data_IF_206387647629
#
_entry.id   IF_206387647629
#
_cell.length_a   1.000
_cell.length_b   1.000
_cell.length_c   1.000
_cell.angle_alpha   90.00
_cell.angle_beta   90.00
_cell.angle_gamma   90.00
#
_symmetry.space_group_name_H-M   'P 1'
#
loop_
_entity.id
_entity.type
_entity.pdbx_description
1 polymer ?
#
# COMPACT_ATOMS: atom_id res chain seq x y z
N UNK A 1 -13.23 -21.13 -7.40
CA UNK A 1 -12.09 -20.28 -8.21
C UNK A 1 -11.43 -19.24 -6.82
N UNK A 2 -10.11 -19.60 -6.72
CA UNK A 2 -9.29 -18.70 -6.02
C UNK A 2 -9.17 -17.02 -6.67
N UNK A 3 -9.62 -16.07 -5.96
CA UNK A 3 -9.58 -14.58 -6.55
C UNK A 3 -9.55 -13.67 -5.55
N UNK A 4 -8.65 -12.68 -5.88
CA UNK A 4 -8.81 -11.66 -5.13
C UNK A 4 -9.70 -10.38 -5.04
N UNK A 5 -10.44 -10.39 -3.73
CA UNK A 5 -11.86 -9.16 -3.49
C UNK A 5 -11.18 -8.24 -2.36
N UNK A 6 -11.57 -7.16 -3.13
CA UNK A 6 -10.88 -5.89 -2.24
C UNK A 6 -12.51 -5.45 -1.09
N UNK A 7 -12.34 -5.21 -0.38
CA UNK A 7 -13.11 -4.50 0.78
C UNK A 7 -12.89 -2.90 0.88
N UNK A 8 -14.05 -2.15 0.58
CA UNK A 8 -13.40 -0.78 0.87
C UNK A 8 -14.36 -0.44 1.89
N UNK A 9 -13.88 0.41 3.21
CA UNK A 9 -14.60 0.59 4.44
C UNK A 9 -13.93 2.09 4.90
N UNK A 10 -15.04 2.79 5.29
CA UNK A 10 -14.61 4.57 6.00
C UNK A 10 -13.98 4.05 7.23
N UNK A 11 -12.99 4.86 7.40
CA UNK A 11 -12.33 4.34 9.00
C UNK A 11 -12.34 5.85 9.84
N UNK A 12 -12.65 5.52 11.04
CA UNK A 12 -13.07 6.95 11.98
C UNK A 12 -11.10 6.99 12.90
N UNK A 13 -10.67 7.46 12.60
CA UNK A 13 -9.15 7.03 13.37
C UNK A 13 -9.73 8.46 14.15
N UNK A 14 -9.12 8.26 15.70
CA UNK A 14 -8.20 8.85 16.63
C UNK A 14 -6.99 10.69 16.19
N UNK A 15 -7.09 11.40 16.77
CA UNK A 15 -5.96 12.43 16.11
C UNK A 15 -4.62 12.08 16.55
N UNK A 16 -4.32 11.21 17.48
CA UNK A 16 -3.12 10.80 17.08
C UNK A 16 -2.48 9.56 16.00
N UNK A 17 -3.81 8.29 15.34
CA UNK A 17 -3.77 7.97 14.31
C UNK A 17 -4.18 8.90 12.85
N UNK A 18 -4.65 10.04 13.04
CA UNK A 18 -4.45 10.28 11.87
C UNK A 18 -3.12 11.06 11.80
N UNK A 19 -2.46 11.61 12.72
CA UNK A 19 -0.97 11.89 12.78
C UNK A 19 -0.25 11.00 12.17
N UNK A 20 -0.40 10.06 12.59
CA UNK A 20 0.48 8.76 12.68
C UNK A 20 0.05 8.06 11.24
N UNK A 21 -1.04 8.20 10.63
CA UNK A 21 -0.92 7.55 8.99
C UNK A 21 -0.78 9.11 8.51
N UNK A 22 -0.48 10.53 9.02
CA UNK A 22 0.03 11.15 8.00
C UNK A 22 1.36 11.34 7.63
N UNK A 23 2.61 10.86 8.92
CA UNK A 23 3.54 10.61 9.22
C UNK A 23 3.89 8.71 7.93
N UNK A 24 3.12 8.75 8.14
CA UNK A 24 3.05 7.21 7.49
C UNK A 24 3.22 7.34 5.84
N UNK A 25 2.29 7.82 5.36
CA UNK A 25 2.10 8.21 4.16
C UNK A 25 3.64 9.66 3.67
N UNK A 26 3.78 10.44 4.36
CA UNK A 26 5.01 11.18 4.03
C UNK A 26 6.15 10.56 4.05
N UNK A 27 6.05 9.35 5.42
CA UNK A 27 7.65 8.39 4.44
C UNK A 27 7.52 7.76 3.78
N UNK A 28 6.31 6.88 3.37
CA UNK A 28 6.09 6.39 2.17
C UNK A 28 6.40 6.88 0.75
N UNK A 29 6.00 8.23 0.75
CA UNK A 29 6.40 9.20 -0.50
C UNK A 29 7.99 9.87 -0.46
N UNK A 30 8.33 9.93 1.27
CA UNK A 30 9.91 10.01 0.81
C UNK A 30 11.10 9.05 -0.09
N UNK A 31 11.04 7.79 0.33
CA UNK A 31 11.24 6.46 -0.09
C UNK A 31 11.10 6.66 -1.41
N UNK A 32 9.75 6.68 -1.63
CA UNK A 32 9.73 6.45 -3.21
C UNK A 32 10.43 7.37 -4.29
N UNK A 33 10.02 8.28 -3.59
CA UNK A 33 10.68 9.54 -4.43
C UNK A 33 12.49 9.71 -4.56
N UNK A 34 12.98 9.29 -3.40
CA UNK A 34 14.56 8.53 -2.75
C UNK A 34 14.97 7.91 -4.01
N UNK A 35 14.37 6.78 -4.00
CA UNK A 35 14.47 5.42 -4.63
C UNK A 35 13.98 6.13 -6.27
N UNK A 36 13.49 6.37 -6.73
CA UNK A 36 12.74 6.98 -7.92
C UNK A 36 14.08 7.45 -8.67
N UNK A 37 14.48 9.08 -7.86
CA UNK A 37 15.71 9.70 -8.05
C UNK A 37 16.97 8.65 -8.29
N UNK A 38 17.17 8.17 -7.76
CA UNK A 38 18.85 6.89 -7.69
C UNK A 38 18.17 5.97 -8.54
N UNK A 39 17.44 5.49 -9.23
CA UNK A 39 17.17 4.53 -10.18
C UNK A 39 17.23 5.36 -11.44
N UNK A 40 16.94 6.61 -11.48
CA UNK A 40 16.78 7.54 -13.19
C UNK A 40 18.25 7.70 -12.88
N UNK A 41 18.83 8.26 -12.12
CA UNK A 41 20.47 8.16 -11.90
C UNK A 41 20.78 7.20 -12.68
N UNK A 42 20.63 5.64 -11.91
CA UNK A 42 21.77 5.45 -12.58
C UNK A 42 21.72 4.37 -13.61
N UNK A 43 20.15 4.35 -14.07
CA UNK A 43 19.57 4.48 -15.76
C UNK A 43 20.28 5.33 -16.64
N UNK A 44 20.81 6.49 -16.29
CA UNK A 44 21.39 7.44 -17.15
C UNK A 44 22.68 6.73 -17.13
N UNK A 45 23.12 6.42 -16.53
CA UNK A 45 24.60 6.18 -16.02
C UNK A 45 25.02 4.60 -17.03
N UNK A 46 24.23 3.85 -16.11
CA UNK A 46 24.71 2.43 -16.86
C UNK A 46 23.53 1.92 -17.98
N UNK A 47 22.41 2.40 -18.31
CA UNK A 47 21.28 1.69 -19.16
C UNK A 47 20.59 0.52 -18.40
N UNK A 48 20.83 0.72 -17.02
CA UNK A 48 20.08 -0.66 -16.11
C UNK A 48 19.93 0.02 -15.30
N UNK A 49 18.20 -0.64 -14.49
CA UNK A 49 17.63 0.02 -13.51
C UNK A 49 18.02 -0.64 -12.31
N UNK A 50 17.88 0.05 -11.07
CA UNK A 50 17.77 -1.08 -9.94
C UNK A 50 17.12 -2.07 -9.94
N UNK A 51 17.39 -2.81 -8.50
CA UNK A 51 16.57 -3.69 -8.36
C UNK A 51 15.94 -3.97 -6.83
N UNK A 52 14.96 -4.45 -6.80
CA UNK A 52 14.02 -4.37 -4.82
C UNK A 52 14.81 -4.65 -4.43
N UNK A 53 16.01 -5.94 -3.79
CA UNK A 53 16.58 -6.24 -3.26
C UNK A 53 17.69 -4.92 -2.89
N UNK A 54 18.39 -4.58 -4.34
CA UNK A 54 19.30 -3.51 -3.88
C UNK A 54 18.65 -2.44 -2.62
N UNK A 55 17.48 -1.93 -3.16
CA UNK A 55 16.78 -1.09 -3.17
C UNK A 55 16.22 -1.11 -1.22
N UNK A 56 16.15 -2.62 -0.77
CA UNK A 56 15.43 -2.69 0.06
C UNK A 56 16.86 -3.34 1.58
N UNK A 57 17.68 -3.34 0.66
CA UNK A 57 18.99 -3.38 1.80
C UNK A 57 19.55 -2.31 2.22
N UNK A 58 19.78 -0.88 0.79
CA UNK A 58 19.59 0.50 1.35
C UNK A 58 18.79 1.21 1.80
N UNK A 59 17.57 0.65 1.55
CA UNK A 59 16.14 1.16 3.06
C UNK A 59 16.98 1.09 4.63
N UNK A 60 17.64 -0.20 4.53
CA UNK A 60 17.63 -0.85 6.10
C UNK A 60 19.27 0.18 6.24
N UNK A 61 19.99 0.82 5.69
CA UNK A 61 20.95 1.63 5.95
C UNK A 61 20.65 3.38 5.95
N UNK A 62 19.66 3.36 5.27
CA UNK A 62 18.66 4.64 5.34
C UNK A 62 18.18 5.10 6.24
N UNK A 63 17.60 4.25 7.25
CA UNK A 63 16.48 4.25 8.81
C UNK A 63 17.21 4.67 9.53
N UNK A 64 18.85 3.83 9.70
CA UNK A 64 19.96 4.38 10.43
C UNK A 64 20.02 5.81 10.46
N UNK A 65 19.89 6.33 8.89
CA UNK A 65 20.70 7.90 8.75
C UNK A 65 19.38 8.74 9.56
N UNK A 66 18.13 8.09 8.60
CA UNK A 66 16.99 9.16 8.98
C UNK A 66 15.89 8.07 10.12
N UNK A 67 16.17 8.14 10.92
CA UNK A 67 15.50 7.94 13.07
C UNK A 67 13.74 8.14 12.16
N UNK A 68 13.21 9.06 12.03
CA UNK A 68 11.80 9.28 11.77
C UNK A 68 11.34 8.13 10.81
N UNK A 69 11.93 7.43 9.63
CA UNK A 69 11.49 5.93 9.15
C UNK A 69 11.26 5.04 10.38
N UNK A 70 11.87 5.14 10.91
CA UNK A 70 11.89 3.96 12.19
C UNK A 70 10.62 4.27 13.17
N UNK A 71 9.93 5.23 13.21
CA UNK A 71 8.52 5.21 13.44
C UNK A 71 7.24 4.69 13.41
N UNK A 72 7.42 4.72 11.89
CA UNK A 72 6.59 4.23 11.16
C UNK A 72 6.68 2.66 10.67
N UNK A 73 5.53 2.47 9.94
CA UNK A 73 5.61 0.92 9.73
C UNK A 73 6.62 0.28 8.29
N UNK A 74 7.78 -0.53 8.84
CA UNK A 74 8.33 -1.15 8.01
C UNK A 74 7.66 -1.92 6.74
N UNK A 75 6.88 -2.68 7.15
CA UNK A 75 5.69 -2.97 5.76
C UNK A 75 5.50 -1.72 4.77
N UNK A 76 4.98 -0.56 5.46
CA UNK A 76 4.55 0.26 4.42
C UNK A 76 5.40 1.20 3.27
N UNK A 77 6.84 1.04 4.38
CA UNK A 77 7.47 1.45 3.45
C UNK A 77 8.67 0.39 2.57
N UNK A 78 8.50 -0.81 2.54
CA UNK A 78 9.06 -1.80 1.62
C UNK A 78 8.10 -2.04 0.79
N UNK A 79 6.81 -1.95 1.06
CA UNK A 79 5.33 -1.69 -0.15
C UNK A 79 5.78 -0.52 -0.58
N UNK A 80 6.12 0.36 -0.42
CA UNK A 80 6.51 1.71 -1.64
C UNK A 80 7.21 1.06 -2.31
N UNK A 81 8.95 0.67 -1.72
CA UNK A 81 9.64 -0.07 -2.48
C UNK A 81 9.31 -0.90 -3.93
N UNK A 82 8.40 -1.84 -3.49
CA UNK A 82 7.69 -3.03 -4.22
C UNK A 82 7.06 -2.40 -5.63
N UNK A 83 5.96 -1.23 -5.01
CA UNK A 83 5.41 -0.22 -5.90
C UNK A 83 6.47 0.51 -6.85
N UNK A 84 7.56 0.83 -6.78
CA UNK A 84 7.96 1.65 -7.63
C UNK A 84 8.90 0.27 -8.52
N UNK A 85 9.50 -1.05 -7.78
CA UNK A 85 10.09 -1.69 -8.56
C UNK A 85 8.64 -1.99 -9.76
N UNK A 86 7.88 -2.78 -8.90
CA UNK A 86 6.46 -2.89 -10.10
C UNK A 86 5.98 -2.08 -10.86
N UNK A 87 6.42 -0.93 -11.18
CA UNK A 87 6.04 0.72 -12.24
C UNK A 87 7.16 0.32 -12.90
N UNK A 88 8.44 0.51 -12.57
CA UNK A 88 9.22 0.17 -13.55
C UNK A 88 8.99 -1.51 -14.26
N UNK A 89 8.69 -2.36 -13.84
CA UNK A 89 8.67 -3.64 -14.73
C UNK A 89 7.45 -3.55 -15.19
N UNK A 90 6.69 -2.95 -15.02
CA UNK A 90 5.05 -3.07 -16.32
C UNK A 90 5.73 -1.64 -17.13
N UNK A 91 6.42 -0.34 -16.79
CA UNK A 91 7.23 0.25 -18.26
C UNK A 91 8.00 -0.53 -18.96
N UNK A 92 8.72 -1.36 -18.55
CA UNK A 92 9.38 -2.17 -19.57
C UNK A 92 8.66 -3.22 -20.46
N UNK A 93 7.55 -3.46 -20.28
CA UNK A 93 6.76 -4.33 -20.30
C UNK A 93 5.96 -3.82 -21.79
N UNK A 94 6.21 -2.13 -21.33
CA UNK A 94 4.93 -1.47 -22.40
C UNK A 94 3.62 -1.20 -21.97
N UNK A 95 3.27 -1.94 -20.45
CA UNK A 95 2.01 -1.62 -20.19
C UNK A 95 1.40 -0.17 -19.25
N UNK A 96 2.17 0.15 -19.32
CA UNK A 96 2.21 1.86 -18.27
C UNK A 96 3.41 2.84 -18.50
N UNK A 97 3.44 4.15 -18.60
CA UNK A 97 3.81 4.76 -18.25
C UNK A 97 5.36 4.92 -17.41
N UNK A 98 6.37 5.48 -17.76
CA UNK A 98 7.27 5.49 -16.67
C UNK A 98 6.88 6.03 -15.33
N UNK A 99 7.62 5.67 -14.10
CA UNK A 99 7.08 6.57 -12.93
C UNK A 99 7.52 7.73 -12.84
N UNK A 100 6.64 8.65 -11.54
CA UNK A 100 6.78 9.89 -11.90
C UNK A 100 6.70 10.10 -9.59
N UNK A 101 7.48 11.25 -9.55
CA UNK A 101 7.94 11.52 -8.32
C UNK A 101 6.37 11.88 -7.76
N UNK A 102 5.98 11.11 -6.60
CA UNK A 102 4.95 11.55 -5.47
C UNK A 102 4.99 13.19 -5.06
N UNK A 103 3.77 13.72 -5.48
CA UNK A 103 3.48 15.02 -4.71
C UNK A 103 2.91 14.57 -3.25
N UNK A 104 3.38 15.96 -2.76
CA UNK A 104 2.60 16.62 -1.18
C UNK A 104 1.43 16.67 -1.76
N UNK A 105 1.04 17.31 -2.68
CA UNK A 105 -0.03 18.22 -2.69
C UNK A 105 -1.00 17.10 -4.01
N UNK A 106 -0.86 15.92 -3.98
CA UNK A 106 -1.70 15.23 -3.81
C UNK A 106 -3.18 15.35 -3.23
N UNK A 107 -3.91 15.22 -3.93
CA UNK A 107 -5.30 15.19 -3.20
C UNK A 107 -5.56 13.63 -2.39
N UNK A 108 -4.97 12.93 -3.08
CA UNK A 108 -5.51 11.73 -2.86
C UNK A 108 -4.11 10.79 -2.31
N UNK A 109 -4.14 10.64 -1.20
CA UNK A 109 -2.78 10.04 -0.21
C UNK A 109 -2.89 8.74 0.42
N UNK A 110 -2.31 8.24 0.22
CA UNK A 110 -2.46 6.27 0.19
C UNK A 110 -0.94 5.81 0.89
N UNK A 111 -0.90 4.64 2.35
CA UNK A 111 -0.05 3.79 2.27
C UNK A 111 -0.77 2.50 2.12
N UNK A 112 0.34 1.73 1.83
CA UNK A 112 -0.12 0.08 1.35
C UNK A 112 1.08 -0.34 3.02
N UNK A 113 0.33 -1.84 3.85
CA UNK A 113 0.66 -2.27 4.52
C UNK A 113 0.44 -3.81 4.00
N UNK A 114 1.02 -4.65 4.29
CA UNK A 114 1.39 -6.26 4.07
C UNK A 114 0.60 -7.21 5.55
N UNK A 115 -0.28 -7.86 4.92
CA UNK A 115 -0.56 -9.19 6.09
C UNK A 115 0.63 -9.82 6.10
N UNK A 116 1.31 -10.11 7.38
CA UNK A 116 2.27 -10.57 7.73
C UNK A 116 2.54 -11.02 9.31
N UNK A 117 2.57 -12.07 9.69
CA UNK A 117 2.46 -12.92 10.82
C UNK A 117 0.70 -12.00 12.19
N UNK A 118 -0.34 -11.88 10.90
CA UNK A 118 -1.51 -11.67 11.93
C UNK A 118 -1.44 -10.36 12.60
N UNK A 119 -0.69 -9.45 11.67
CA UNK A 119 -0.25 -8.16 11.94
C UNK A 119 -1.25 -7.00 11.41
N UNK A 120 -2.45 -7.79 11.03
CA UNK A 120 -3.70 -7.13 10.41
C UNK A 120 -4.90 -7.98 10.45
N UNK A 121 -5.47 -7.31 11.46
CA UNK A 121 -7.03 -8.20 11.96
C UNK A 121 -8.32 -6.95 12.23
N UNK A 122 -9.44 -7.76 11.55
CA UNK A 122 -10.82 -7.33 11.91
C UNK A 122 -11.47 -7.90 12.96
N UNK A 123 -11.31 -6.81 14.17
CA UNK A 123 -12.32 -7.03 15.64
C UNK A 123 -13.64 -6.58 15.36
N UNK A 124 -14.67 -6.82 15.89
CA UNK A 124 -15.99 -6.42 15.67
C UNK A 124 -15.99 -5.17 14.62
N UNK A 125 -15.91 -4.07 15.12
CA UNK A 125 -15.93 -2.86 14.17
C UNK A 125 -14.73 -2.14 13.88
N UNK A 126 -13.76 -2.84 14.70
CA UNK A 126 -11.75 -2.34 14.29
C UNK A 126 -11.54 -3.24 13.41
N UNK A 127 -10.45 -2.36 12.91
CA UNK A 127 -9.51 -2.92 12.13
C UNK A 127 -7.80 -2.79 12.58
N UNK A 128 -7.25 -3.80 13.48
CA UNK A 128 -5.59 -3.80 13.62
C UNK A 128 -5.16 -3.51 12.32
N UNK A 129 -3.81 -2.79 12.54
CA UNK A 129 -2.91 -2.37 11.69
C UNK A 129 -1.72 -1.90 12.73
N UNK A 130 -0.05 -2.47 11.47
CA UNK A 130 0.79 -2.59 12.56
C UNK A 130 1.12 -1.06 12.93
N UNK A 131 1.92 -1.11 13.79
CA UNK A 131 2.29 0.27 14.82
C UNK A 131 0.80 1.42 15.13
N UNK A 132 -0.31 1.78 14.09
CA UNK A 132 -1.23 2.31 14.31
C UNK A 132 -2.10 1.76 15.14
N UNK A 133 -2.40 0.00 15.17
CA UNK A 133 -3.24 -0.23 16.43
C UNK A 133 -4.29 -0.22 15.84
N UNK A 134 -5.25 -0.38 16.61
CA UNK A 134 -7.13 -0.45 16.44
C UNK A 134 -7.75 0.90 15.96
N UNK A 135 -8.27 0.87 14.49
CA UNK A 135 -8.87 1.84 13.97
C UNK A 135 -10.75 1.56 14.10
N UNK A 136 -11.11 2.29 14.33
CA UNK A 136 -12.53 2.04 14.00
C UNK A 136 -12.85 1.86 12.65
N UNK A 137 -13.84 1.17 12.24
CA UNK A 137 -14.64 0.96 10.92
C UNK A 137 -15.91 0.94 10.72
N UNK A 138 -16.41 1.79 9.64
CA UNK A 138 -17.68 1.82 9.18
C UNK A 138 -18.36 0.12 8.52
N UNK A 139 -18.32 -0.87 9.26
CA UNK A 139 -18.34 -2.23 8.66
C UNK A 139 -19.80 -2.41 8.00
N UNK A 140 -19.89 -2.42 6.68
CA UNK A 140 -21.01 -2.55 5.74
C UNK A 140 -21.17 -3.82 5.72
N UNK A 141 -19.88 -4.69 5.61
CA UNK A 141 -20.28 -6.14 5.43
C UNK A 141 -18.71 -6.86 6.32
N UNK A 142 -19.36 -8.10 6.03
CA UNK A 142 -18.16 -8.97 6.54
C UNK A 142 -17.06 -9.22 5.52
N UNK A 143 -16.18 -9.22 6.25
CA UNK A 143 -14.87 -9.57 5.13
C UNK A 143 -14.59 -11.13 5.52
N UNK A 144 -14.75 -12.02 3.94
CA UNK A 144 -14.03 -12.78 4.39
C UNK A 144 -13.52 -13.68 3.04
N UNK A 145 -12.34 -14.60 3.42
CA UNK A 145 -10.75 -15.11 3.48
C UNK A 145 -10.01 -14.85 3.90
N UNK A 146 -8.47 -15.04 3.03
CA UNK A 146 -7.48 -14.66 4.08
C UNK A 146 -6.94 -12.96 3.74
N UNK A 147 -6.91 -12.44 4.46
CA UNK A 147 -5.92 -10.65 3.97
C UNK A 147 -5.20 -10.83 3.67
N UNK A 148 -4.50 -10.33 2.56
CA UNK A 148 -3.41 -9.98 2.08
C UNK A 148 -2.53 -8.83 2.42
N UNK A 149 -3.32 -7.79 2.18
CA UNK A 149 -3.11 -6.34 2.62
C UNK A 149 -4.03 -5.45 2.86
N UNK A 150 -4.06 -4.38 3.31
CA UNK A 150 -4.35 -3.16 3.55
C UNK A 150 -4.02 -1.99 2.99
N UNK A 151 -4.84 -1.05 2.69
CA UNK A 151 -4.48 0.34 1.84
C UNK A 151 -5.40 1.54 2.51
N UNK A 152 -4.36 2.38 3.31
CA UNK A 152 -5.00 3.10 4.16
C UNK A 152 -5.04 4.43 3.11
N UNK A 153 -6.00 5.29 3.12
CA UNK A 153 -6.11 6.07 2.01
C UNK A 153 -6.91 7.39 2.35
N UNK A 154 -6.42 8.62 2.24
CA UNK A 154 -7.02 9.82 2.62
C UNK A 154 -7.19 10.44 1.47
N UNK A 155 -8.72 11.00 1.50
CA UNK A 155 -9.66 12.17 0.57
C UNK A 155 -9.68 13.44 0.46
N UNK A 156 -9.69 13.58 -0.53
CA UNK A 156 -9.25 15.19 -0.80
C UNK A 156 -10.46 15.98 0.38
N UNK A 157 -11.44 15.64 0.82
CA UNK A 157 -12.40 15.62 2.02
C UNK A 157 -11.67 15.38 3.34
N UNK A 158 -10.24 15.20 3.38
CA UNK A 158 -9.45 15.05 4.64
C UNK A 158 -10.49 13.34 5.11
N UNK A 159 -11.23 13.01 4.59
CA UNK A 159 -12.07 11.26 5.27
C UNK A 159 -10.93 10.23 4.43
N UNK A 160 -10.35 9.17 5.36
CA UNK A 160 -9.90 7.90 5.72
C UNK A 160 -10.78 6.91 5.06
N UNK A 161 -9.86 6.18 4.38
CA UNK A 161 -10.94 4.69 3.79
C UNK A 161 -10.06 3.99 4.14
N UNK A 162 -9.80 2.06 3.74
CA UNK A 162 -9.51 1.53 4.24
C UNK A 162 -9.60 0.59 2.84
N UNK A 163 -8.95 -0.27 2.32
CA UNK A 163 -9.09 -0.99 1.36
C UNK A 163 -8.39 -2.13 1.38
N UNK A 164 -8.74 -3.14 2.02
CA UNK A 164 -8.63 -4.02 2.38
C UNK A 164 -8.76 -5.57 1.36
N UNK A 165 -7.04 -5.90 0.44
CA UNK A 165 -7.68 -6.89 -0.41
C UNK A 165 -7.31 -8.23 0.50
N UNK A 166 -8.23 -9.19 -0.13
CA UNK A 166 -8.45 -11.47 0.40
C UNK A 166 -8.29 -12.01 -0.20
N UNK A 167 -7.60 -12.88 -0.31
CA UNK A 167 -7.77 -14.34 -0.87
C UNK A 167 -9.14 -15.02 -0.72
N UNK A 168 -9.79 -15.31 -0.98
CA UNK A 168 -11.13 -16.22 -1.01
C UNK A 168 -11.26 -16.96 -2.30
N UNK A 169 -11.74 -18.43 -1.84
CA UNK A 169 -12.76 -19.53 -2.87
C UNK A 169 -14.14 -18.55 -2.95
N UNK A 170 -13.98 -18.75 -4.79
CA UNK A 170 -15.79 -18.12 -5.14
C UNK A 170 -16.41 -19.41 -5.78
N UNK A 171 -17.02 -19.84 -5.46
CA UNK A 171 -18.20 -20.57 -6.16
C UNK A 171 -18.58 -20.46 -7.34
N UNK A 172 -18.26 -20.54 -8.63
CA UNK A 172 -18.93 -19.90 -9.91
C UNK A 172 -20.44 -20.51 -9.72
N UNK A 173 -21.52 -19.54 -9.88
CA UNK A 173 -22.79 -19.77 -9.83
C UNK A 173 -22.84 -20.84 -11.35
N UNK A 174 -23.95 -21.79 -11.27
CA UNK A 174 -24.33 -22.38 -12.48
C UNK A 174 -24.35 -21.44 -13.85
N UNK A 175 -24.10 -21.36 -15.15
CA UNK A 175 -24.61 -20.95 -16.29
C UNK A 175 -26.15 -21.27 -16.50
N UNK A 176 -26.87 -20.05 -16.61
CA UNK A 176 -27.88 -20.23 -17.07
C UNK A 176 -27.89 -20.45 -18.69
N UNK A 177 -27.38 -20.30 -19.28
CA UNK A 177 -27.22 -20.77 -20.70
C UNK A 177 -27.78 -19.58 -21.92
N UNK A 178 -28.59 -18.24 -21.02
CA UNK A 178 -28.81 -16.98 -21.23
C UNK A 178 -28.07 -15.54 -21.55
N UNK A 179 -28.30 -15.43 -22.62
CA UNK A 179 -27.29 -14.34 -23.49
C UNK A 179 -28.10 -13.19 -22.76
N UNK A 180 -27.88 -11.96 -22.54
CA UNK A 180 -28.30 -10.56 -22.39
C UNK A 180 -27.12 -10.30 -23.79
N UNK A 181 -27.81 -9.50 -24.61
CA UNK A 181 -27.73 -8.68 -25.46
C UNK A 181 -28.11 -7.26 -25.57
#
# INVERSE_FOLDING_TARGET
MLINKAYKFRLYPSKEQEIFIAKTIGCSRFVFNRFLGQWNDTYQETGKGLTYNACSAELTQLKKEFVWLKEVDSIALQSSLKNLADSYTRFFKKQNKAPRFKSKKNQVQSYTTKETNSNIAIVDNKIKLPKLGYVRLAKSRKVEGRILSATVRRNPSGKFFVSIVVKTDVQPLKKTESSIG
#
